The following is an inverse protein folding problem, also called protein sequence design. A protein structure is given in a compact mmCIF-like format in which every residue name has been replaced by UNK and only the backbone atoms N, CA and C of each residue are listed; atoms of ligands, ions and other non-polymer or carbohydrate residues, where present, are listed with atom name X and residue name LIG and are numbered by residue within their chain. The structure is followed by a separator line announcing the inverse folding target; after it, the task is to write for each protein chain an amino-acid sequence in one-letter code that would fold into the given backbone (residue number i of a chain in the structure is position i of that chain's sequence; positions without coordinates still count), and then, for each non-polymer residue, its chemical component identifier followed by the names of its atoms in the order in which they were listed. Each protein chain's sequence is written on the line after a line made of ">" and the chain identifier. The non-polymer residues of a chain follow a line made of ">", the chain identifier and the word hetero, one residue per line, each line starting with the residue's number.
data_IF_862957266518
#
_entry.id   IF_862957266518
#
_cell.length_a   1.000
_cell.length_b   1.000
_cell.length_c   1.000
_cell.angle_alpha   90.00
_cell.angle_beta   90.00
_cell.angle_gamma   90.00
#
_symmetry.space_group_name_H-M   'P 1'
#
loop_
_entity.id
_entity.type
_entity.pdbx_description
1 polymer ?
#
# COMPACT_ATOMS: atom_id res chain seq x y z
N UNK A 1 9.04 -24.33 -35.35
CA UNK A 1 9.56 -23.16 -33.99
C UNK A 1 7.75 -22.43 -33.77
N UNK A 2 7.29 -22.77 -33.02
CA UNK A 2 5.61 -21.68 -32.69
C UNK A 2 6.95 -20.84 -31.11
N UNK A 3 6.65 -19.59 -31.99
CA UNK A 3 6.73 -18.50 -31.07
C UNK A 3 5.75 -18.22 -30.15
N UNK A 4 5.89 -18.59 -29.01
CA UNK A 4 4.83 -18.71 -27.69
C UNK A 4 5.31 -17.29 -27.35
N UNK A 5 4.28 -16.44 -27.76
CA UNK A 5 3.64 -14.53 -27.05
C UNK A 5 3.99 -14.82 -26.23
N UNK A 6 4.13 -15.26 -25.55
CA UNK A 6 3.82 -15.45 -23.64
C UNK A 6 4.03 -14.05 -23.51
N UNK A 7 3.01 -13.32 -23.26
CA UNK A 7 2.43 -11.72 -22.97
C UNK A 7 2.96 -11.91 -21.47
N UNK A 8 4.50 -11.90 -20.73
CA UNK A 8 4.60 -12.06 -19.33
C UNK A 8 3.38 -10.60 -18.73
N UNK A 9 2.66 -11.01 -17.92
CA UNK A 9 1.78 -9.96 -17.03
C UNK A 9 3.01 -9.03 -16.89
N UNK A 10 2.91 -7.21 -17.36
CA UNK A 10 3.68 -6.73 -16.93
C UNK A 10 3.23 -6.05 -15.29
N UNK A 11 3.37 -6.88 -14.11
CA UNK A 11 2.67 -6.36 -13.02
C UNK A 11 3.08 -4.94 -12.17
N UNK A 12 4.90 -4.78 -12.65
CA UNK A 12 4.75 -3.37 -12.39
C UNK A 12 4.44 -2.42 -12.82
N UNK A 13 3.80 -2.33 -14.22
CA UNK A 13 3.12 -1.24 -15.24
C UNK A 13 1.59 -1.16 -14.19
N UNK A 14 1.54 -2.29 -13.82
CA UNK A 14 -0.43 -2.30 -13.45
C UNK A 14 -0.47 -2.04 -11.48
N UNK A 15 0.74 -1.82 -10.93
CA UNK A 15 1.22 -1.68 -9.41
C UNK A 15 1.15 0.38 -9.83
N UNK A 16 1.61 0.64 -10.59
CA UNK A 16 2.42 1.83 -11.06
C UNK A 16 0.81 2.39 -11.26
N UNK A 17 -0.08 2.21 -12.21
CA UNK A 17 -1.07 2.71 -13.09
C UNK A 17 -2.35 2.82 -11.36
N UNK A 18 -2.25 1.78 -10.70
CA UNK A 18 -3.04 1.68 -9.43
C UNK A 18 -2.44 2.82 -8.46
N UNK A 19 -1.52 2.91 -8.18
CA UNK A 19 -0.48 4.22 -7.54
C UNK A 19 -0.82 5.35 -7.66
N UNK A 20 -1.21 5.61 -9.11
CA UNK A 20 -1.35 6.67 -9.63
C UNK A 20 -3.14 7.12 -9.71
N UNK A 21 -3.63 6.38 -9.94
CA UNK A 21 -5.00 6.75 -9.87
C UNK A 21 -5.65 6.48 -8.68
N UNK A 22 -5.09 6.15 -7.82
CA UNK A 22 -4.90 6.26 -5.98
C UNK A 22 -4.60 7.54 -5.73
N UNK A 23 -3.63 8.11 -6.14
CA UNK A 23 -3.54 9.61 -5.53
C UNK A 23 -4.33 10.27 -6.62
N UNK A 24 -4.41 10.20 -7.68
CA UNK A 24 -5.32 11.30 -8.37
C UNK A 24 -6.99 11.21 -7.63
N UNK A 25 -7.12 10.21 -6.77
CA UNK A 25 -8.69 9.74 -6.13
C UNK A 25 -8.16 10.76 -4.60
N UNK A 26 -7.14 10.70 -4.40
CA UNK A 26 -6.77 11.19 -3.00
C UNK A 26 -7.09 12.92 -3.42
N UNK A 27 -6.33 13.36 -4.25
CA UNK A 27 -6.35 14.70 -4.86
C UNK A 27 -7.60 15.39 -5.33
N UNK A 28 -8.44 14.63 -5.92
CA UNK A 28 -10.16 14.91 -5.87
C UNK A 28 -10.86 14.88 -5.14
N UNK A 29 -10.88 14.12 -4.28
CA UNK A 29 -11.31 13.84 -3.33
C UNK A 29 -11.27 14.65 -1.68
N UNK A 30 -10.03 15.29 -1.53
CA UNK A 30 -9.95 15.91 -0.49
C UNK A 30 -9.37 17.47 -1.65
N UNK A 31 -9.93 17.57 -2.43
CA UNK A 31 -9.49 19.17 -2.61
C UNK A 31 -10.61 19.90 -2.26
N UNK A 32 -11.72 19.55 -1.77
CA UNK A 32 -12.82 20.52 -1.06
C UNK A 32 -12.72 20.07 0.66
N UNK A 33 -11.76 19.66 1.22
CA UNK A 33 -11.63 18.79 2.31
C UNK A 33 -12.01 17.73 2.30
N UNK A 34 -11.78 17.40 3.69
CA UNK A 34 -12.18 15.49 4.42
C UNK A 34 -13.37 15.62 4.61
N UNK A 35 -14.00 17.46 5.46
CA UNK A 35 -15.42 16.91 5.96
C UNK A 35 -14.69 16.42 7.59
N UNK A 36 -15.85 16.17 8.62
CA UNK A 36 -15.53 15.96 9.71
C UNK A 36 -14.85 15.10 9.98
N UNK A 37 -13.86 15.33 11.19
CA UNK A 37 -12.76 14.14 11.54
C UNK A 37 -13.95 13.37 12.56
N UNK A 38 -13.68 11.79 12.67
CA UNK A 38 -14.40 10.87 13.49
C UNK A 38 -14.31 11.43 15.01
N UNK A 39 -15.40 11.12 15.32
CA UNK A 39 -15.21 11.70 17.18
C UNK A 39 -14.14 11.01 18.27
N UNK A 40 -13.39 10.13 17.67
CA UNK A 40 -12.57 9.95 18.55
C UNK A 40 -11.01 10.47 18.33
N UNK A 41 -10.90 11.88 16.89
CA UNK A 41 -9.69 12.02 16.79
C UNK A 41 -9.59 13.81 17.10
N UNK A 42 -8.23 13.66 17.29
CA UNK A 42 -7.96 15.15 18.31
C UNK A 42 -8.19 16.18 17.01
N UNK A 43 -8.36 17.22 17.63
CA UNK A 43 -8.92 18.75 17.03
C UNK A 43 -7.77 19.15 16.59
N UNK A 44 -7.89 19.88 15.46
CA UNK A 44 -7.10 21.22 14.64
C UNK A 44 -5.96 21.92 15.60
N UNK A 45 -4.75 21.37 15.54
CA UNK A 45 -3.67 22.38 16.44
C UNK A 45 -3.24 21.15 17.40
N UNK A 46 -3.94 20.31 17.91
CA UNK A 46 -3.79 19.48 19.30
C UNK A 46 -2.60 18.53 18.72
N UNK A 47 -1.93 17.91 19.79
CA UNK A 47 -1.23 16.72 19.23
C UNK A 47 -2.38 15.24 19.28
N UNK A 48 -2.00 14.65 18.32
CA UNK A 48 -2.58 13.31 18.01
C UNK A 48 -1.86 12.43 18.75
N UNK A 49 -2.73 10.92 18.90
CA UNK A 49 -2.06 9.52 19.10
C UNK A 49 -1.18 9.13 18.96
N UNK A 50 -0.55 9.63 17.52
CA UNK A 50 0.71 9.13 16.65
C UNK A 50 1.94 10.71 16.99
N UNK A 51 1.48 11.20 17.87
CA UNK A 51 2.47 12.03 18.31
C UNK A 51 2.87 13.07 17.83
N UNK A 52 1.91 13.31 16.27
CA UNK A 52 1.90 14.74 14.93
C UNK A 52 0.82 16.01 15.64
N UNK A 53 1.27 16.95 15.48
CA UNK A 53 0.37 18.70 15.53
C UNK A 53 -0.79 17.95 14.68
N UNK A 54 -2.02 18.01 14.85
CA UNK A 54 -3.16 17.70 13.74
C UNK A 54 -2.96 19.43 12.83
N UNK A 55 -2.86 19.38 11.80
CA UNK A 55 -3.02 20.02 11.21
C UNK A 55 -4.00 20.86 10.13
N UNK A 56 -4.40 22.18 9.89
CA UNK A 56 -5.72 21.84 8.66
C UNK A 56 -5.21 22.29 7.31
N UNK A 57 -4.51 21.61 7.42
CA UNK A 57 -4.30 21.98 5.67
C UNK A 57 -4.47 20.41 5.06
N UNK A 58 -4.19 20.12 3.71
CA UNK A 58 -4.94 19.20 3.01
C UNK A 58 -4.64 17.36 3.79
N UNK A 59 -3.60 17.32 4.36
CA UNK A 59 -3.17 16.48 5.10
C UNK A 59 -3.43 16.80 6.95
N UNK A 60 -4.21 15.99 7.24
CA UNK A 60 -4.86 16.58 9.01
C UNK A 60 -3.02 16.17 9.64
N UNK A 61 -2.58 14.75 9.13
CA UNK A 61 -0.89 15.10 9.94
C UNK A 61 -0.11 14.45 8.79
N UNK A 62 0.72 15.72 8.17
CA UNK A 62 0.87 15.30 7.23
C UNK A 62 2.35 14.90 7.26
N UNK A 63 3.74 14.31 7.99
CA UNK A 63 4.30 13.68 8.27
C UNK A 63 4.15 12.27 8.42
N UNK A 64 3.27 12.10 9.28
CA UNK A 64 3.03 10.44 9.15
C UNK A 64 2.12 9.81 7.88
N UNK A 65 1.00 10.52 7.37
CA UNK A 65 0.74 10.68 5.14
C UNK A 65 1.82 10.27 4.50
N UNK A 66 2.63 11.34 4.61
CA UNK A 66 3.67 10.89 3.63
C UNK A 66 5.00 9.88 4.10
N UNK A 67 4.77 9.42 5.49
CA UNK A 67 6.08 8.57 5.72
C UNK A 67 5.33 7.55 5.47
N UNK A 68 4.03 6.80 5.17
CA UNK A 68 3.38 6.09 4.77
C UNK A 68 3.59 5.59 3.20
N UNK A 69 4.18 6.96 2.81
CA UNK A 69 4.74 6.47 0.80
C UNK A 69 6.10 5.22 0.92
N UNK A 70 6.94 4.76 1.93
CA UNK A 70 7.50 3.98 2.14
C UNK A 70 7.15 2.84 1.43
N UNK A 71 5.70 2.68 2.56
CA UNK A 71 5.15 1.24 2.05
C UNK A 71 5.10 0.83 0.41
N UNK A 72 4.47 1.97 -0.50
CA UNK A 72 4.50 2.37 -1.57
C UNK A 72 5.84 1.90 -2.34
N UNK A 73 6.59 2.34 -1.83
CA UNK A 73 8.41 2.02 -2.82
C UNK A 73 8.51 0.98 -2.60
N UNK A 74 8.37 0.34 -1.40
CA UNK A 74 8.80 -0.76 -0.93
C UNK A 74 7.64 -1.82 -1.90
N UNK A 75 6.74 -1.77 -1.52
CA UNK A 75 5.68 -2.73 -2.79
C UNK A 75 5.74 -2.85 -4.25
N UNK A 76 6.09 -1.15 -4.92
CA UNK A 76 6.10 -1.43 -6.26
C UNK A 76 7.82 -1.87 -6.69
N UNK A 77 8.58 -1.66 -5.91
CA UNK A 77 9.73 -2.28 -5.56
C UNK A 77 9.75 -3.76 -5.86
N UNK A 78 9.05 -4.64 -4.70
CA UNK A 78 8.76 -6.13 -4.82
C UNK A 78 8.11 -6.56 -6.04
N UNK A 79 7.10 -5.54 -6.88
CA UNK A 79 5.98 -5.29 -8.14
C UNK A 79 7.29 -5.98 -9.40
N UNK A 80 8.57 -4.49 -9.30
CA UNK A 80 9.58 -4.52 -10.17
C UNK A 80 10.38 -5.62 -9.86
N UNK A 81 10.62 -6.41 -8.74
CA UNK A 81 11.47 -7.56 -8.89
C UNK A 81 10.68 -8.82 -9.26
N UNK A 82 9.52 -8.87 -9.00
CA UNK A 82 8.36 -9.63 -9.57
C UNK A 82 8.43 -10.13 -11.17
N UNK A 83 8.28 -8.60 -12.08
CA UNK A 83 8.51 -8.55 -13.24
C UNK A 83 9.56 -8.80 -14.00
N UNK A 84 10.39 -8.63 -13.27
CA UNK A 84 12.26 -9.05 -13.43
C UNK A 84 11.96 -10.54 -13.88
N UNK A 85 11.71 -11.00 -12.75
CA UNK A 85 12.09 -12.73 -12.45
C UNK A 85 10.89 -13.58 -13.27
N UNK A 86 9.63 -12.85 -13.62
CA UNK A 86 8.78 -13.33 -14.77
C UNK A 86 9.87 -13.85 -15.92
N UNK A 87 10.46 -12.82 -15.75
CA UNK A 87 11.30 -12.78 -17.26
C UNK A 87 12.83 -13.81 -17.74
N UNK A 88 13.46 -14.11 -16.80
CA UNK A 88 14.53 -14.80 -16.64
C UNK A 88 14.17 -16.16 -16.24
N UNK A 89 14.85 -16.52 -17.03
CA UNK A 89 14.91 -18.44 -17.26
C UNK A 89 15.56 -18.99 -15.99
N UNK A 90 16.28 -17.87 -14.85
CA UNK A 90 16.87 -18.73 -14.10
C UNK A 90 15.63 -18.64 -12.22
N UNK A 91 14.87 -18.86 -12.37
CA UNK A 91 13.48 -18.24 -11.62
C UNK A 91 14.79 -18.45 -9.98
N UNK A 92 14.93 -17.66 -9.68
CA UNK A 92 15.46 -17.50 -8.64
C UNK A 92 14.89 -16.41 -6.89
N UNK A 93 14.78 -17.61 -5.73
CA UNK A 93 14.56 -16.53 -4.50
C UNK A 93 12.79 -16.41 -4.34
N UNK A 94 12.44 -15.48 -5.20
CA UNK A 94 10.96 -15.51 -4.34
C UNK A 94 9.82 -16.39 -5.25
N UNK A 95 9.83 -17.15 -6.01
CA UNK A 95 9.11 -17.93 -7.03
C UNK A 95 8.67 -19.66 -6.56
N UNK A 96 9.06 -20.11 -5.49
CA UNK A 96 8.38 -20.92 -5.16
C UNK A 96 7.09 -21.29 -4.82
N UNK A 97 6.79 -19.75 -4.87
CA UNK A 97 4.69 -19.33 -4.74
C UNK A 97 4.84 -17.70 -5.57
N UNK A 98 4.56 -17.71 -6.32
CA UNK A 98 4.51 -16.46 -7.21
C UNK A 98 3.51 -16.02 -7.04
N UNK A 99 2.09 -16.65 -6.66
CA UNK A 99 0.56 -15.95 -5.94
C UNK A 99 1.08 -15.27 -4.57
N UNK A 100 1.69 -16.06 -3.35
CA UNK A 100 2.00 -15.55 -2.50
C UNK A 100 3.21 -14.38 -2.32
N UNK A 101 3.77 -14.25 -3.41
CA UNK A 101 5.04 -13.31 -3.56
C UNK A 101 4.05 -11.93 -4.26
N UNK A 102 3.38 -11.75 -5.05
CA UNK A 102 2.51 -11.15 -5.60
C UNK A 102 1.48 -10.75 -4.26
N UNK A 103 0.44 -11.05 -4.02
CA UNK A 103 -0.27 -11.02 -2.86
C UNK A 103 0.11 -10.19 -1.74
N UNK A 104 1.69 -10.66 -1.25
CA UNK A 104 1.72 -9.97 -0.22
C UNK A 104 3.09 -8.44 -0.93
N UNK A 105 3.28 -8.40 -2.21
CA UNK A 105 3.47 -7.50 -2.66
C UNK A 105 2.30 -6.32 -2.76
N UNK A 106 1.11 -7.00 -3.44
CA UNK A 106 -0.16 -6.08 -3.23
C UNK A 106 -0.32 -5.27 -1.77
N UNK A 107 -0.56 -6.36 -0.91
CA UNK A 107 -0.56 -6.15 0.89
C UNK A 107 0.17 -4.84 0.88
N UNK A 108 1.09 -4.95 0.67
CA UNK A 108 2.52 -4.36 0.84
C UNK A 108 2.09 -2.47 0.22
N UNK A 109 1.90 -2.68 -0.74
CA UNK A 109 1.67 -1.44 -1.60
C UNK A 109 0.23 -0.88 -1.33
N UNK A 110 -0.91 -1.64 -1.14
CA UNK A 110 -1.78 -1.26 -0.28
C UNK A 110 -1.49 -0.77 0.82
N UNK A 111 -0.95 -0.84 2.00
CA UNK A 111 -0.55 -0.23 3.30
C UNK A 111 -0.35 0.91 3.25
N UNK A 112 0.27 1.14 2.27
CA UNK A 112 0.52 2.63 1.95
C UNK A 112 -0.84 3.66 1.91
N UNK A 113 -1.53 3.40 0.76
CA UNK A 113 -2.91 4.56 0.92
C UNK A 113 -3.25 4.07 2.52
N UNK A 114 -3.64 2.99 2.38
CA UNK A 114 -4.57 2.68 3.67
C UNK A 114 -4.38 3.43 4.94
N UNK A 115 -3.13 3.17 5.25
CA UNK A 115 -2.98 3.89 6.18
C UNK A 115 -2.65 5.97 5.99
N UNK A 116 -1.71 6.31 4.87
CA UNK A 116 -2.15 7.48 4.04
C UNK A 116 -3.47 7.75 4.55
N UNK A 117 -4.85 7.47 3.99
CA UNK A 117 -5.84 7.81 4.35
C UNK A 117 -6.53 7.90 5.81
N UNK A 118 -5.89 6.90 6.74
CA UNK A 118 -6.47 7.03 8.31
C UNK A 118 -5.78 8.72 8.67
N UNK A 119 -3.77 8.96 8.11
CA UNK A 119 -3.19 10.04 9.08
C UNK A 119 -3.75 11.42 7.96
N UNK A 120 -4.28 10.97 7.01
CA UNK A 120 -4.17 12.59 5.73
C UNK A 120 -5.43 12.89 6.08
N UNK A 121 -6.46 12.15 6.50
CA UNK A 121 -8.32 12.16 6.54
C UNK A 121 -8.71 12.19 8.06
N UNK A 122 -8.34 11.58 8.79
CA UNK A 122 -8.90 11.72 10.32
C UNK A 122 -10.65 11.14 9.87
N UNK A 123 -11.19 10.31 8.81
CA UNK A 123 -11.87 10.35 8.76
C UNK A 123 -12.33 8.88 9.40
N UNK A 124 -13.52 7.91 9.71
CA UNK A 124 -14.20 7.03 9.86
C UNK A 124 -13.47 6.21 8.71
N UNK A 125 -13.75 6.33 7.53
CA UNK A 125 -13.37 5.56 6.61
C UNK A 125 -11.82 5.47 6.32
N UNK A 126 -10.97 6.30 6.40
CA UNK A 126 -9.72 6.14 6.24
C UNK A 126 -9.55 5.45 7.52
N UNK A 127 -10.08 5.62 8.93
CA UNK A 127 -9.76 4.40 9.69
C UNK A 127 -9.77 2.94 9.57
N UNK A 128 -10.72 2.75 8.56
CA UNK A 128 -11.46 1.76 8.33
C UNK A 128 -10.30 1.01 6.82
N UNK A 129 -9.74 1.98 6.51
CA UNK A 129 -9.34 1.27 5.14
C UNK A 129 -7.64 1.63 5.98
N UNK A 130 -7.12 1.81 6.78
CA UNK A 130 -5.60 1.60 7.89
C UNK A 130 -6.15 0.41 8.04
N UNK A 131 -7.13 -0.42 8.95
CA UNK A 131 -7.20 -1.21 9.83
C UNK A 131 -7.35 -2.69 8.70
N UNK A 132 -7.75 -2.52 7.34
CA UNK A 132 -8.44 -3.13 6.67
C UNK A 132 -6.78 -3.45 5.72
N UNK A 133 -5.62 -2.59 5.59
CA UNK A 133 -4.56 -2.59 5.01
C UNK A 133 -3.53 -3.61 6.08
N UNK A 134 -3.58 -3.02 6.96
CA UNK A 134 -2.76 -3.27 8.12
C UNK A 134 -3.14 -5.13 8.29
N UNK A 135 -4.50 -5.44 8.26
CA UNK A 135 -4.97 -6.67 8.99
C UNK A 135 -4.34 -7.52 7.20
N UNK A 136 -4.58 -7.11 6.77
CA UNK A 136 -4.16 -7.51 4.92
C UNK A 136 -2.90 -7.98 5.01
N UNK A 137 -1.94 -6.97 5.24
CA UNK A 137 -0.23 -7.33 5.16
C UNK A 137 0.29 -7.94 6.42
N UNK A 138 -0.66 -8.51 7.50
CA UNK A 138 -0.05 -8.85 8.87
C UNK A 138 -0.49 -10.33 8.29
N UNK A 139 -1.41 -10.89 7.74
CA UNK A 139 -1.84 -11.68 7.19
C UNK A 139 -0.98 -12.37 5.94
N UNK A 140 -1.24 -11.87 5.03
CA UNK A 140 -0.23 -12.07 3.81
C UNK A 140 1.56 -13.05 4.81
N UNK A 141 2.18 -11.94 5.50
CA UNK A 141 3.18 -12.15 6.18
C UNK A 141 3.36 -13.27 7.10
N UNK A 142 2.35 -13.74 7.48
CA UNK A 142 1.98 -15.12 8.62
C UNK A 142 2.11 -16.01 7.25
N UNK A 143 1.46 -15.89 6.79
CA UNK A 143 1.32 -17.53 6.07
C UNK A 143 2.74 -17.40 4.99
N UNK A 144 3.30 -16.29 4.36
CA UNK A 144 5.00 -16.42 4.14
C UNK A 144 6.06 -17.18 4.75
N UNK A 145 5.60 -16.96 6.10
CA UNK A 145 6.74 -17.36 7.21
C UNK A 145 6.06 -19.32 7.65
N UNK A 146 5.06 -19.63 7.30
CA UNK A 146 4.52 -21.02 7.56
C UNK A 146 4.71 -21.86 6.77
N UNK A 147 5.15 -21.09 5.25
CA UNK A 147 4.99 -21.70 4.14
C UNK A 147 6.78 -22.51 3.74
N UNK A 148 7.66 -21.41 4.49
CA UNK A 148 9.33 -21.41 4.93
C UNK A 148 9.30 -22.82 6.15
N UNK A 149 8.16 -22.99 7.01
CA UNK A 149 8.45 -23.85 7.79
C UNK A 149 8.16 -25.59 7.42
N UNK A 150 7.76 -25.28 6.55
CA UNK A 150 7.04 -26.63 5.87
C UNK A 150 8.12 -27.22 4.81
N UNK A 151 9.16 -26.77 4.83
CA UNK A 151 10.41 -27.09 3.97
C UNK A 151 11.21 -27.49 4.02
#
# INVERSE_FOLDING_TARGET
>A
MQQKNNLTPNYFSYAIYSVIVTALLFILFGSNGWGPAAENEQAIGEISRWCERVSDGFFREPANTLGNLGFVVTGLYMFYKLSQDATSSRGIFMFSSSSLALLYATASTFLGPGSMAMHGTHTKFGAWLDNVSMVTVSYTHLRAHETQLHR
#
